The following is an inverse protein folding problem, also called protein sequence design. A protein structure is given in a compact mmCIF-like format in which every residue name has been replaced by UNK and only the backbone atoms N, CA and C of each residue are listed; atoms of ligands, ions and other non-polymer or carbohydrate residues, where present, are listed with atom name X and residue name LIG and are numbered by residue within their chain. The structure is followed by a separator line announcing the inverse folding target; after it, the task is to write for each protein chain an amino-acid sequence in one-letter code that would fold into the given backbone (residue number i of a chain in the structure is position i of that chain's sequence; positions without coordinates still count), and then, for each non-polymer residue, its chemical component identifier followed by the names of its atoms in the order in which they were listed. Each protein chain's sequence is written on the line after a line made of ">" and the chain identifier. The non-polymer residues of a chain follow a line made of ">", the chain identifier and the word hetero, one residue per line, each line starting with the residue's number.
data_IF_859729316621
#
_entry.id   IF_859729316621
#
_cell.length_a   1.000
_cell.length_b   1.000
_cell.length_c   1.000
_cell.angle_alpha   90.00
_cell.angle_beta   90.00
_cell.angle_gamma   90.00
#
_symmetry.space_group_name_H-M   'P 1'
#
loop_
_entity.id
_entity.type
_entity.pdbx_description
1 polymer ?
#
# COMPACT_ATOMS: atom_id res chain seq x y z
N UNK A 1 7.74 -25.04 5.29
CA UNK A 1 6.78 -24.19 6.34
C UNK A 1 5.96 -23.34 5.29
N UNK A 2 4.61 -23.93 5.42
CA UNK A 2 3.89 -22.62 5.24
C UNK A 2 3.15 -21.78 5.50
N UNK A 3 3.95 -20.57 5.18
CA UNK A 3 4.31 -19.05 5.97
C UNK A 3 2.28 -18.95 5.68
N UNK A 4 2.36 -18.11 7.10
CA UNK A 4 1.05 -17.40 7.18
C UNK A 4 0.93 -16.33 5.90
N UNK A 5 -0.18 -16.32 4.82
CA UNK A 5 -0.24 -15.19 4.08
C UNK A 5 -0.60 -13.74 4.72
N UNK A 6 -1.20 -13.84 6.16
CA UNK A 6 -0.91 -12.44 6.76
C UNK A 6 0.25 -12.55 7.10
N UNK A 7 1.24 -13.07 7.73
CA UNK A 7 2.63 -12.72 7.93
C UNK A 7 3.96 -12.15 6.77
N UNK A 8 3.39 -13.39 5.23
CA UNK A 8 3.57 -12.51 4.17
C UNK A 8 3.57 -11.44 4.02
N UNK A 9 2.28 -10.95 4.12
CA UNK A 9 1.89 -9.49 3.91
C UNK A 9 2.48 -8.42 4.58
N UNK A 10 2.90 -8.56 5.54
CA UNK A 10 3.25 -7.69 6.98
C UNK A 10 4.89 -7.66 6.70
N UNK A 11 5.59 -9.36 6.55
CA UNK A 11 7.10 -9.17 5.81
C UNK A 11 7.37 -8.31 4.99
N UNK A 12 6.67 -8.29 3.75
CA UNK A 12 6.85 -7.87 2.07
C UNK A 12 6.29 -5.95 2.46
N UNK A 13 5.65 -5.70 3.14
CA UNK A 13 5.34 -4.25 3.33
C UNK A 13 6.70 -3.88 4.47
N UNK A 14 7.22 -4.22 5.02
CA UNK A 14 8.52 -3.47 5.98
C UNK A 14 9.37 -3.99 4.95
N UNK A 15 9.77 -4.86 4.20
CA UNK A 15 10.87 -4.99 3.57
C UNK A 15 10.54 -3.82 2.13
N UNK A 16 9.32 -3.66 2.00
CA UNK A 16 9.45 -2.62 0.79
C UNK A 16 9.75 -1.05 1.44
N UNK A 17 9.47 -0.97 2.62
CA UNK A 17 10.03 0.35 3.51
C UNK A 17 11.37 0.05 3.04
N UNK A 18 12.44 -0.68 3.63
CA UNK A 18 13.76 -0.91 3.89
C UNK A 18 14.62 -0.60 2.75
N UNK A 19 13.83 -1.71 1.33
CA UNK A 19 14.36 -1.32 0.25
C UNK A 19 14.67 -0.03 0.02
N UNK A 20 13.44 0.76 -0.12
CA UNK A 20 13.37 1.70 -0.45
C UNK A 20 13.87 3.17 -0.04
N UNK A 21 13.54 2.96 1.15
CA UNK A 21 14.46 3.48 2.06
C UNK A 21 15.51 4.20 2.11
N UNK A 22 16.32 2.76 1.98
CA UNK A 22 18.15 2.59 1.75
C UNK A 22 18.30 2.89 0.26
N UNK A 23 17.87 2.73 -0.74
CA UNK A 23 17.48 3.21 -2.10
C UNK A 23 17.76 4.94 -2.47
N UNK A 24 16.70 5.67 -1.97
CA UNK A 24 16.46 6.54 -1.85
C UNK A 24 17.31 8.00 -0.98
N UNK A 25 17.77 7.21 0.46
CA UNK A 25 18.53 8.02 1.60
C UNK A 25 20.30 7.88 0.67
N UNK A 26 20.53 6.60 0.39
CA UNK A 26 21.88 6.44 -0.13
C UNK A 26 22.25 6.68 -1.49
N UNK A 27 21.12 6.55 -2.00
CA UNK A 27 21.59 6.66 -3.82
C UNK A 27 21.61 8.21 -4.39
N UNK A 28 20.39 8.20 -4.09
CA UNK A 28 19.61 9.43 -4.16
C UNK A 28 19.85 10.87 -3.55
N UNK A 29 20.53 11.04 -2.25
CA UNK A 29 20.49 11.69 -1.40
C UNK A 29 19.76 12.38 -0.95
N UNK A 30 18.48 12.04 -0.43
CA UNK A 30 17.21 13.02 -0.41
C UNK A 30 17.16 12.92 1.09
N UNK A 31 16.40 14.05 1.65
CA UNK A 31 16.07 14.26 3.40
C UNK A 31 15.40 13.51 3.58
N UNK A 32 15.62 12.98 4.75
CA UNK A 32 14.97 11.86 5.66
C UNK A 32 13.59 12.38 5.92
N UNK A 33 13.13 13.90 6.34
CA UNK A 33 11.89 14.22 6.91
C UNK A 33 10.85 13.73 5.56
N UNK A 34 11.69 13.89 4.58
CA UNK A 34 11.02 13.94 3.43
C UNK A 34 10.30 12.41 2.91
N UNK A 35 11.20 11.16 3.24
CA UNK A 35 11.08 10.11 2.88
C UNK A 35 10.05 9.57 4.11
N UNK A 36 10.28 9.86 5.29
CA UNK A 36 9.43 9.35 6.77
C UNK A 36 8.23 10.19 6.40
N UNK A 37 7.86 11.23 6.20
CA UNK A 37 6.29 11.77 5.68
C UNK A 37 5.71 10.52 4.79
N UNK A 38 6.46 10.67 3.49
CA UNK A 38 5.62 9.87 2.93
C UNK A 38 5.78 8.71 2.91
N UNK A 39 6.44 7.57 3.89
CA UNK A 39 6.23 6.38 4.37
C UNK A 39 4.95 6.54 5.47
N UNK A 40 5.38 7.20 6.01
CA UNK A 40 4.16 7.60 7.00
C UNK A 40 2.10 7.61 6.50
N UNK A 41 2.30 8.60 5.36
CA UNK A 41 1.16 8.73 4.69
C UNK A 41 0.88 7.26 3.88
N UNK A 42 1.87 6.50 3.31
CA UNK A 42 1.88 5.07 2.68
C UNK A 42 1.29 4.11 3.53
N UNK A 43 1.84 3.81 4.92
CA UNK A 43 1.47 3.15 5.83
C UNK A 43 0.40 3.11 6.54
N UNK A 44 -0.69 4.53 6.34
CA UNK A 44 -1.93 4.81 7.55
C UNK A 44 -2.92 4.15 6.24
N UNK A 45 -2.26 4.64 4.89
CA UNK A 45 -2.89 4.50 4.19
C UNK A 45 -3.69 2.69 3.62
N UNK A 46 -2.40 2.17 3.41
CA UNK A 46 -2.90 0.61 3.50
C UNK A 46 -3.02 -0.07 4.73
N UNK A 47 -2.70 0.40 6.37
CA UNK A 47 -3.61 -0.08 6.83
C UNK A 47 -5.27 0.22 6.88
N UNK A 48 -5.96 1.53 6.79
CA UNK A 48 -7.03 1.78 6.25
C UNK A 48 -7.50 0.86 5.68
N UNK A 49 -7.24 0.91 4.20
CA UNK A 49 -7.38 0.12 3.26
C UNK A 49 -7.29 -1.37 3.74
N UNK A 50 -6.46 -2.21 4.61
CA UNK A 50 -6.49 -3.58 5.22
C UNK A 50 -7.96 -3.40 5.63
N UNK A 51 -8.23 -2.58 6.78
CA UNK A 51 -9.18 -2.36 7.58
C UNK A 51 -10.68 -2.31 6.88
N UNK A 52 -10.56 -1.71 5.60
CA UNK A 52 -11.82 -1.47 5.21
C UNK A 52 -12.74 -2.81 4.47
N UNK A 53 -11.35 -3.94 3.55
CA UNK A 53 -11.59 -5.04 3.17
C UNK A 53 -11.28 -6.02 4.03
N UNK A 54 -11.19 -5.73 5.33
CA UNK A 54 -11.63 -6.85 6.47
C UNK A 54 -13.17 -6.66 6.59
N UNK A 55 -13.59 -5.40 6.69
CA UNK A 55 -14.80 -4.80 6.88
C UNK A 55 -15.91 -5.31 5.92
N UNK A 56 -15.44 -5.42 4.80
CA UNK A 56 -16.40 -5.17 3.72
C UNK A 56 -16.21 -6.83 3.59
N UNK A 57 -15.46 -7.59 3.85
CA UNK A 57 -15.35 -9.07 3.95
C UNK A 57 -16.42 -9.60 4.70
N UNK A 58 -16.99 -8.92 5.98
CA UNK A 58 -17.25 -9.73 6.68
C UNK A 58 -18.84 -8.85 6.96
N UNK A 59 -19.29 -7.87 6.03
CA UNK A 59 -20.42 -7.02 6.08
C UNK A 59 -21.41 -7.45 4.66
N UNK A 60 -20.42 -7.94 3.49
CA UNK A 60 -21.01 -8.04 2.13
C UNK A 60 -20.19 -8.50 1.19
N UNK A 61 -19.09 -9.70 1.88
CA UNK A 61 -18.26 -10.98 1.22
C UNK A 61 -18.51 -10.59 -0.80
N UNK A 62 -19.57 -10.63 -0.91
CA UNK A 62 -19.89 -11.33 -2.78
C UNK A 62 -19.66 -9.39 -3.07
N UNK A 63 -19.21 -8.39 -2.94
CA UNK A 63 -19.19 -6.96 -3.18
C UNK A 63 -17.14 -6.81 -2.99
N UNK A 64 -16.80 -8.08 -2.54
CA UNK A 64 -15.08 -8.00 -2.24
C UNK A 64 -14.39 -7.27 -3.10
N UNK A 65 -14.41 -8.27 -4.50
CA UNK A 65 -13.78 -8.05 -5.49
C UNK A 65 -13.30 -6.25 -6.07
N UNK A 66 -15.12 -6.19 -6.37
CA UNK A 66 -15.76 -4.69 -6.54
C UNK A 66 -15.02 -3.56 -5.99
N UNK A 67 -15.28 -4.03 -4.50
CA UNK A 67 -14.94 -3.01 -3.52
C UNK A 67 -12.81 -2.52 -3.63
N UNK A 68 -12.47 -3.77 -3.65
CA UNK A 68 -10.93 -3.70 -4.11
C UNK A 68 -10.70 -2.69 -4.94
N UNK A 69 -11.09 -2.46 -6.01
CA UNK A 69 -11.11 -2.15 -7.43
C UNK A 69 -11.61 -0.29 -6.77
N UNK A 70 -12.35 0.08 -6.09
CA UNK A 70 -12.82 1.12 -6.21
C UNK A 70 -12.03 1.42 -4.72
N UNK A 71 -11.73 1.00 -3.95
CA UNK A 71 -10.19 1.30 -2.82
C UNK A 71 -9.46 1.68 -3.54
N UNK A 72 -8.62 1.07 -4.32
CA UNK A 72 -7.46 1.59 -5.47
C UNK A 72 -7.60 2.71 -5.94
N UNK A 73 -8.55 3.01 -6.83
CA UNK A 73 -8.83 4.29 -7.22
C UNK A 73 -9.24 5.26 -5.79
N UNK A 74 -9.58 5.01 -4.75
CA UNK A 74 -9.76 6.00 -4.08
C UNK A 74 -8.24 6.13 -2.81
N UNK A 75 -7.33 5.23 -3.63
CA UNK A 75 -5.97 5.21 -2.77
C UNK A 75 -5.19 6.16 -4.01
N UNK A 76 -5.48 6.50 -5.28
CA UNK A 76 -4.84 6.67 -6.53
C UNK A 76 -5.54 8.48 -6.04
N UNK A 77 -6.40 8.54 -5.70
CA UNK A 77 -7.26 9.93 -5.53
C UNK A 77 -6.70 10.89 -4.17
N UNK A 78 -6.47 10.23 -3.22
CA UNK A 78 -5.68 10.67 -2.24
C UNK A 78 -4.30 11.11 -2.63
N UNK A 79 -3.85 10.09 -2.74
CA UNK A 79 -2.43 10.20 -3.11
C UNK A 79 -2.07 11.68 -3.92
N UNK A 80 -3.04 11.52 -5.19
CA UNK A 80 -2.63 12.27 -5.91
C UNK A 80 -3.00 14.01 -5.48
N UNK A 81 -3.76 14.22 -4.22
CA UNK A 81 -4.53 15.44 -3.74
C UNK A 81 -3.20 15.05 -2.51
N UNK A 82 -2.77 14.14 -2.41
CA UNK A 82 -1.52 14.79 -0.97
C UNK A 82 0.18 15.06 -1.19
N UNK A 83 0.20 14.88 -2.93
CA UNK A 83 1.08 15.00 -3.42
C UNK A 83 1.60 16.66 -2.99
N UNK A 84 0.84 17.53 -3.22
CA UNK A 84 1.07 19.18 -3.15
C UNK A 84 1.30 19.15 -1.99
N UNK A 85 0.27 18.66 -0.70
CA UNK A 85 0.58 18.98 0.64
C UNK A 85 1.99 18.49 1.15
N UNK A 86 2.16 17.16 0.75
CA UNK A 86 4.00 16.61 0.93
C UNK A 86 4.83 17.64 0.65
N UNK A 87 5.13 18.28 -0.67
CA UNK A 87 5.76 18.86 -1.48
C UNK A 87 6.58 18.05 -2.32
N UNK A 88 6.17 16.81 -2.56
CA UNK A 88 7.01 15.93 -3.24
C UNK A 88 7.33 16.59 -4.98
N UNK A 89 6.85 17.26 -5.41
CA UNK A 89 7.08 17.72 -6.71
C UNK A 89 8.49 18.50 -6.87
N UNK A 90 8.80 18.86 -5.43
CA UNK A 90 10.69 19.23 -5.37
C UNK A 90 11.43 18.15 -5.46
N UNK A 91 11.16 16.74 -5.62
CA UNK A 91 11.88 15.74 -5.57
C UNK A 91 12.41 15.41 -6.96
N UNK A 92 13.08 15.59 -7.24
CA UNK A 92 13.85 15.00 -8.73
C UNK A 92 13.30 13.51 -9.09
N UNK A 93 12.16 13.01 -10.21
CA UNK A 93 12.24 11.93 -10.57
C UNK A 93 10.93 11.40 -9.69
N UNK A 94 10.07 12.21 -8.99
CA UNK A 94 8.96 11.94 -7.43
C UNK A 94 8.30 10.92 -8.29
N UNK A 95 8.14 10.65 -9.64
CA UNK A 95 7.10 9.85 -9.96
C UNK A 95 7.24 8.64 -9.15
N UNK A 96 8.89 8.28 -10.10
CA UNK A 96 9.25 7.08 -9.39
C UNK A 96 9.33 6.56 -8.45
N UNK A 97 9.76 7.90 -7.26
CA UNK A 97 9.72 7.63 -6.07
C UNK A 97 8.65 6.69 -5.51
N UNK A 98 7.67 7.53 -5.94
CA UNK A 98 6.12 6.92 -5.35
C UNK A 98 5.25 6.10 -6.03
N UNK A 99 5.53 5.81 -7.61
CA UNK A 99 4.95 4.78 -8.39
C UNK A 99 5.65 2.90 -7.38
N UNK A 100 6.53 3.29 -6.87
CA UNK A 100 6.80 1.37 -6.74
C UNK A 100 6.34 0.97 -5.55
N UNK A 101 6.83 1.80 -4.61
CA UNK A 101 6.03 1.34 -2.70
C UNK A 101 4.38 1.37 -3.05
N UNK A 102 4.04 1.95 -3.94
CA UNK A 102 2.26 2.25 -4.42
C UNK A 102 1.90 1.02 -4.91
N UNK A 103 2.43 0.34 -5.84
CA UNK A 103 1.96 -0.85 -6.80
C UNK A 103 2.49 -2.08 -6.04
N UNK A 104 3.36 -2.16 -5.27
CA UNK A 104 3.89 -3.40 -4.28
C UNK A 104 2.56 -3.39 -3.16
N UNK A 105 2.60 -2.23 -2.76
CA UNK A 105 0.93 -2.11 -1.95
C UNK A 105 -0.30 -2.27 -2.18
N UNK A 106 -0.51 -2.31 -3.03
CA UNK A 106 -1.44 -2.71 -3.73
C UNK A 106 -1.62 -3.70 -4.50
N UNK A 107 -0.47 -4.70 -5.11
CA UNK A 107 -0.74 -5.91 -4.99
C UNK A 107 -0.66 -6.50 -3.53
N UNK A 108 0.17 -6.22 -2.52
CA UNK A 108 -0.52 -6.90 -1.32
C UNK A 108 -1.93 -7.19 -0.95
N UNK A 109 -2.69 -5.79 -1.26
CA UNK A 109 -3.72 -5.53 -0.63
C UNK A 109 -4.37 -6.53 -1.33
N UNK A 110 -4.34 -6.46 -2.52
CA UNK A 110 -5.23 -7.35 -3.79
C UNK A 110 -5.14 -8.46 -3.72
N UNK A 111 -3.92 -9.30 -3.10
CA UNK A 111 -2.97 -10.59 -3.19
C UNK A 111 -3.94 -10.70 -1.63
N UNK A 112 -3.90 -9.94 -0.72
CA UNK A 112 -4.54 -10.06 0.91
C UNK A 112 -6.43 -10.24 0.34
N UNK A 113 -6.49 -9.72 -0.68
CA UNK A 113 -8.29 -9.87 -0.37
C UNK A 113 -8.85 -11.24 -1.42
N UNK A 114 -7.71 -11.35 -2.19
CA UNK A 114 -8.14 -12.58 -3.60
C UNK A 114 -8.19 -13.81 -2.14
N UNK A 115 -7.35 -13.86 -1.10
CA UNK A 115 -6.79 -14.64 0.30
C UNK A 115 -8.06 -15.23 0.67
N UNK A 116 -9.10 -14.13 0.77
CA UNK A 116 -10.18 -13.69 1.78
C UNK A 116 -11.48 -13.89 0.69
N UNK A 117 -11.40 -14.01 -0.29
CA UNK A 117 -12.27 -14.59 -1.55
C UNK A 117 -12.20 -15.85 -1.76
N UNK A 118 -11.00 -16.44 -1.50
CA UNK A 118 -10.90 -17.85 -1.45
C UNK A 118 -11.29 -18.81 -0.57
N UNK A 119 -11.11 -17.91 1.01
CA UNK A 119 -11.60 -18.47 2.29
C UNK A 119 -13.15 -18.64 2.48
N UNK A 120 -13.78 -17.22 1.74
CA UNK A 120 -15.34 -17.81 1.56
C UNK A 120 -15.74 -18.57 0.68
N UNK A 121 -15.56 -18.58 -0.44
CA UNK A 121 -16.01 -19.56 -1.25
C UNK A 121 -15.81 -21.14 -0.52
N UNK A 122 -15.00 -21.24 0.23
CA UNK A 122 -14.63 -22.76 1.02
C UNK A 122 -15.25 -23.08 2.05
N UNK A 123 -15.91 -21.87 2.45
CA UNK A 123 -17.42 -21.94 3.47
C UNK A 123 -18.63 -22.89 2.69
#
# INVERSE_FOLDING_TARGET
>A
MKINPNILVVILFFLTFLVHFSLWKFVFHLDEIVIIKFYLFLSVMFMMMITLVILINRVAPQFLGLSVIGLILLKFGLMYLIRKKLNFEVIPGYKFHFIIPYFVLTALLTYYAIGLINHDKKQ
#
